data_IF_883191085689
#
_entry.id   IF_883191085689
#
_cell.length_a   1.000
_cell.length_b   1.000
_cell.length_c   1.000
_cell.angle_alpha   90.00
_cell.angle_beta   90.00
_cell.angle_gamma   90.00
#
_symmetry.space_group_name_H-M   'P 1'
#
loop_
_entity.id
_entity.type
_entity.pdbx_description
1 polymer ?
#
# COMPACT_ATOMS: atom_id res chain seq x y z
N UNK A 1 8.87 -24.46 -18.91
CA UNK A 1 8.17 -23.05 -18.03
C UNK A 1 8.00 -23.04 -16.54
N UNK A 2 7.96 -23.77 -15.93
CA UNK A 2 7.39 -24.10 -14.42
C UNK A 2 8.65 -22.90 -13.24
N UNK A 3 9.92 -23.93 -14.32
CA UNK A 3 11.15 -23.01 -13.64
C UNK A 3 11.42 -21.30 -14.05
N UNK A 4 11.24 -21.07 -14.98
CA UNK A 4 11.30 -19.49 -15.32
C UNK A 4 9.71 -18.98 -14.13
N UNK A 5 9.07 -19.33 -14.34
CA UNK A 5 7.69 -18.13 -13.26
C UNK A 5 8.46 -18.58 -11.58
N UNK A 6 9.39 -19.46 -11.00
CA UNK A 6 9.85 -20.09 -9.95
C UNK A 6 11.12 -18.87 -9.60
N UNK A 7 11.89 -18.58 -10.22
CA UNK A 7 13.28 -17.99 -10.63
C UNK A 7 12.49 -16.43 -10.47
N UNK A 8 11.84 -15.82 -11.37
CA UNK A 8 11.42 -14.69 -11.25
C UNK A 8 10.50 -14.55 -9.91
N UNK A 9 9.90 -15.15 -9.44
CA UNK A 9 9.08 -15.08 -7.88
C UNK A 9 10.38 -14.77 -6.95
N UNK A 10 11.25 -15.69 -6.64
CA UNK A 10 12.25 -15.75 -6.60
C UNK A 10 13.37 -14.42 -5.55
N UNK A 11 13.56 -13.87 -7.11
CA UNK A 11 14.38 -12.51 -7.37
C UNK A 11 13.56 -11.49 -6.36
N UNK A 12 12.11 -11.66 -7.03
CA UNK A 12 11.31 -10.30 -6.44
C UNK A 12 11.38 -10.24 -5.20
N UNK A 13 10.77 -11.81 -4.48
CA UNK A 13 11.12 -12.16 -2.56
C UNK A 13 12.31 -11.12 -1.78
N UNK A 14 13.59 -12.13 -2.45
CA UNK A 14 14.92 -11.67 -1.75
C UNK A 14 14.60 -10.08 -2.07
N UNK A 15 14.49 -9.55 -3.26
CA UNK A 15 15.06 -8.03 -3.35
C UNK A 15 13.27 -7.24 -3.04
N UNK A 16 12.60 -7.21 -2.75
CA UNK A 16 11.52 -6.92 -1.49
C UNK A 16 12.23 -6.73 -0.32
N UNK A 17 12.86 -8.37 0.59
CA UNK A 17 12.66 -7.95 1.58
C UNK A 17 14.67 -7.54 2.09
N UNK A 18 15.91 -7.24 0.75
CA UNK A 18 17.07 -6.79 1.27
C UNK A 18 16.76 -5.37 0.83
N UNK A 19 15.63 -4.98 -0.08
CA UNK A 19 15.41 -3.47 -0.01
C UNK A 19 14.51 -2.76 1.47
N UNK A 20 13.20 -3.87 2.02
CA UNK A 20 12.78 -3.39 3.11
C UNK A 20 14.18 -3.14 4.13
N UNK A 21 14.92 -4.23 4.34
CA UNK A 21 15.59 -4.28 5.72
C UNK A 21 16.93 -3.36 5.25
N UNK A 22 17.58 -3.26 3.85
CA UNK A 22 18.61 -2.22 3.76
C UNK A 22 18.79 -0.73 3.52
N UNK A 23 17.61 -0.49 2.42
CA UNK A 23 17.09 0.73 2.14
C UNK A 23 17.26 0.29 0.42
N UNK A 24 16.81 0.79 -0.73
CA UNK A 24 17.67 1.16 -1.91
C UNK A 24 19.01 1.10 -2.58
N UNK A 25 19.58 2.26 -2.21
CA UNK A 25 20.99 2.60 -1.90
C UNK A 25 22.15 1.56 -2.14
N UNK A 26 21.48 0.90 -0.42
CA UNK A 26 23.00 -0.10 -0.53
C UNK A 26 22.23 -1.48 -0.38
N UNK A 27 21.71 -1.73 -1.54
CA UNK A 27 21.26 -3.32 -1.78
C UNK A 27 21.58 -3.04 -3.46
N UNK A 28 23.09 -4.01 -3.76
CA UNK A 28 23.13 -4.14 -5.11
C UNK A 28 22.22 -4.94 -5.62
N UNK A 29 22.37 -5.04 -7.16
CA UNK A 29 22.09 -6.43 -8.49
C UNK A 29 22.62 -7.28 -7.61
N UNK A 30 24.14 -7.42 -7.38
CA UNK A 30 24.93 -8.51 -7.09
C UNK A 30 24.54 -9.08 -5.55
N UNK A 31 24.06 -8.33 -4.70
CA UNK A 31 23.63 -8.85 -3.70
C UNK A 31 22.24 -10.00 -4.07
N UNK A 32 21.00 -9.10 -4.37
CA UNK A 32 20.48 -9.42 -4.88
C UNK A 32 20.27 -10.91 -5.27
N UNK A 33 21.21 -11.07 -6.72
CA UNK A 33 21.68 -12.18 -7.26
C UNK A 33 22.28 -13.64 -6.02
N UNK A 34 23.31 -13.26 -5.83
CA UNK A 34 23.99 -14.04 -4.44
C UNK A 34 22.63 -14.59 -3.65
N UNK A 35 21.72 -13.64 -2.86
CA UNK A 35 20.72 -14.27 -2.62
C UNK A 35 19.79 -15.31 -2.86
N UNK A 36 18.92 -14.43 -3.73
CA UNK A 36 18.39 -15.50 -4.46
C UNK A 36 18.91 -16.89 -5.19
N UNK A 37 20.17 -16.61 -5.27
CA UNK A 37 21.07 -18.05 -5.82
C UNK A 37 20.57 -18.41 -7.48
N UNK A 38 21.27 -17.16 -8.36
CA UNK A 38 20.68 -16.83 -9.49
C UNK A 38 21.70 -15.70 -10.14
N UNK A 39 22.58 -15.95 -11.52
CA UNK A 39 23.22 -14.88 -12.41
C UNK A 39 22.76 -13.58 -12.44
N UNK A 40 23.77 -12.73 -12.70
CA UNK A 40 23.18 -11.95 -13.47
C UNK A 40 22.38 -11.69 -14.62
N UNK A 41 22.86 -12.55 -15.40
CA UNK A 41 21.71 -12.64 -16.61
C UNK A 41 20.45 -13.00 -16.50
N UNK A 42 19.88 -13.68 -15.75
CA UNK A 42 18.34 -13.59 -15.24
C UNK A 42 18.04 -12.48 -15.09
N UNK A 43 18.56 -11.88 -13.76
CA UNK A 43 18.14 -10.09 -13.51
C UNK A 43 18.14 -9.58 -14.85
N UNK A 44 18.57 -9.42 -15.51
CA UNK A 44 18.82 -8.47 -16.81
C UNK A 44 17.72 -9.22 -18.02
N UNK A 45 17.43 -10.55 -17.46
CA UNK A 45 16.43 -11.18 -18.78
C UNK A 45 14.98 -10.93 -18.35
N UNK A 46 14.63 -10.68 -16.84
CA UNK A 46 13.77 -10.96 -16.31
C UNK A 46 13.14 -9.26 -15.87
N UNK A 47 14.11 -8.56 -15.80
CA UNK A 47 13.93 -7.15 -15.30
C UNK A 47 14.27 -5.97 -16.01
N UNK A 48 15.30 -6.32 -16.84
CA UNK A 48 16.58 -5.17 -17.37
C UNK A 48 17.45 -4.27 -16.34
N UNK A 49 16.73 -3.45 -15.23
CA UNK A 49 17.42 -3.04 -14.46
C UNK A 49 17.05 -2.83 -13.00
N UNK A 50 17.48 -2.50 -12.03
CA UNK A 50 16.99 -2.33 -10.79
C UNK A 50 16.13 -1.19 -10.45
N UNK A 51 15.74 -0.41 -11.39
CA UNK A 51 14.67 0.39 -11.16
C UNK A 51 12.98 -0.63 -11.57
N UNK A 52 13.66 -1.29 -12.48
CA UNK A 52 12.41 -1.75 -13.28
C UNK A 52 12.19 -3.36 -12.22
N UNK A 53 13.24 -3.55 -11.03
CA UNK A 53 12.86 -4.65 -10.33
C UNK A 53 12.09 -3.96 -9.33
N UNK A 54 12.02 -3.02 -8.69
CA UNK A 54 11.43 -2.00 -7.99
C UNK A 54 9.92 -2.11 -8.37
N UNK A 55 10.28 -1.36 -9.51
CA UNK A 55 8.63 -1.24 -10.29
C UNK A 55 7.60 -2.74 -10.08
N UNK A 56 8.37 -3.80 -10.02
CA UNK A 56 7.77 -5.30 -10.45
C UNK A 56 7.23 -5.35 -9.35
N UNK A 57 8.37 -4.85 -7.71
CA UNK A 57 7.57 -5.04 -6.72
C UNK A 57 6.70 -4.72 -6.56
N UNK A 58 5.91 -3.09 -6.77
CA UNK A 58 5.09 -2.58 -6.24
C UNK A 58 4.12 -2.86 -7.00
N UNK A 59 4.53 -3.64 -8.71
CA UNK A 59 3.45 -4.07 -9.21
C UNK A 59 2.80 -5.36 -8.73
N UNK A 60 3.69 -5.74 -7.98
CA UNK A 60 2.90 -7.41 -7.30
C UNK A 60 2.08 -7.10 -6.44
N UNK A 61 2.67 -6.31 -5.69
CA UNK A 61 1.79 -5.78 -4.36
C UNK A 61 0.93 -4.56 -4.20
N UNK A 62 1.10 -3.37 -5.00
CA UNK A 62 0.14 -2.37 -4.83
C UNK A 62 -0.92 -2.67 -5.45
N UNK A 63 -0.70 -3.10 -7.04
CA UNK A 63 -1.99 -3.19 -8.12
C UNK A 63 -3.29 -4.01 -7.49
N UNK A 64 -2.40 -4.94 -6.95
CA UNK A 64 -3.86 -6.04 -6.13
C UNK A 64 -5.08 -5.54 -5.39
N UNK A 65 -3.93 -4.55 -4.27
CA UNK A 65 -4.70 -3.78 -3.65
C UNK A 65 -5.20 -2.97 -4.58
N UNK A 66 -4.70 -2.05 -4.67
CA UNK A 66 -5.58 -0.76 -5.92
C UNK A 66 -6.62 -1.32 -6.52
N UNK A 67 -6.84 -2.54 -7.11
CA UNK A 67 -8.02 -3.68 -7.48
C UNK A 67 -8.87 -3.94 -6.95
N UNK A 68 -8.63 -4.08 -5.98
CA UNK A 68 -9.07 -4.32 -5.09
C UNK A 68 -9.79 -3.07 -3.87
N UNK A 69 -9.58 -2.05 -4.00
CA UNK A 69 -10.26 -0.65 -3.37
C UNK A 69 -10.85 -0.36 -4.39
N UNK A 70 -10.61 -0.43 -5.71
CA UNK A 70 -11.26 0.46 -6.91
C UNK A 70 -13.03 -0.38 -6.68
N UNK A 71 -12.65 -2.16 -7.01
CA UNK A 71 -13.84 -2.32 -6.90
C UNK A 71 -15.01 -2.93 -6.05
N UNK A 72 -14.48 -2.58 -4.47
CA UNK A 72 -15.08 -2.18 -3.39
C UNK A 72 -15.63 -0.88 -3.41
N UNK A 73 -15.22 0.27 -4.00
CA UNK A 73 -15.71 1.61 -4.28
C UNK A 73 -16.75 1.57 -5.36
N UNK A 74 -16.22 0.75 -6.48
CA UNK A 74 -17.52 0.47 -7.21
C UNK A 74 -18.67 -0.16 -6.63
N UNK A 75 -18.57 -1.16 -5.74
CA UNK A 75 -19.79 -1.20 -4.93
C UNK A 75 -20.18 -0.61 -3.89
N UNK A 76 -19.87 0.15 -3.30
CA UNK A 76 -20.14 1.12 -2.21
C UNK A 76 -21.05 2.60 -3.64
N UNK A 77 -20.47 2.71 -5.06
CA UNK A 77 -21.44 3.68 -5.55
C UNK A 77 -22.38 2.82 -6.21
N UNK A 78 -22.46 1.61 -6.67
CA UNK A 78 -23.72 0.82 -7.15
C UNK A 78 -24.78 0.51 -6.03
N UNK A 79 -24.14 0.11 -4.74
CA UNK A 79 -25.28 0.34 -3.86
C UNK A 79 -25.71 1.04 -2.89
N UNK A 80 -25.67 2.65 -3.50
CA UNK A 80 -25.88 3.87 -2.92
C UNK A 80 -26.78 4.06 -3.70
N UNK A 81 -28.12 4.21 -2.86
CA UNK A 81 -29.57 5.05 -3.63
C UNK A 81 -29.48 6.28 -4.06
N UNK A 82 -28.67 7.02 -3.39
CA UNK A 82 -28.29 8.42 -3.88
C UNK A 82 -26.86 8.94 -3.80
N UNK A 83 -26.53 9.41 -2.69
CA UNK A 83 -25.17 9.55 -2.39
C UNK A 83 -24.18 8.41 -1.23
N UNK A 84 -22.92 7.85 -2.04
CA UNK A 84 -22.62 6.88 -0.79
C UNK A 84 -21.98 7.52 0.44
N UNK A 85 -21.89 6.63 1.65
CA UNK A 85 -21.56 7.20 2.67
C UNK A 85 -20.07 7.33 2.94
N UNK A 86 -19.69 8.23 3.79
CA UNK A 86 -18.74 8.79 3.89
C UNK A 86 -17.88 7.13 4.67
N UNK A 87 -18.58 6.87 5.47
CA UNK A 87 -17.83 5.55 6.41
C UNK A 87 -17.24 4.33 5.20
N UNK A 88 -18.60 4.20 4.22
CA UNK A 88 -18.77 3.46 3.42
C UNK A 88 -17.18 3.32 2.39
N UNK A 89 -17.44 4.41 1.86
CA UNK A 89 -16.00 5.32 0.92
C UNK A 89 -14.74 4.95 1.42
N UNK A 90 -14.36 4.84 2.93
CA UNK A 90 -13.27 5.15 3.61
C UNK A 90 -13.36 3.53 3.89
N UNK A 91 -14.03 2.80 4.12
CA UNK A 91 -13.92 1.36 4.12
C UNK A 91 -13.61 0.82 3.26
N UNK A 92 -13.99 0.78 1.86
CA UNK A 92 -13.40 0.67 0.71
C UNK A 92 -12.07 0.78 0.60
N UNK A 93 -11.36 2.11 0.83
CA UNK A 93 -9.82 2.30 0.69
C UNK A 93 -8.78 1.59 1.57
N UNK A 94 -9.58 1.14 3.15
CA UNK A 94 -8.94 0.94 4.40
C UNK A 94 -8.70 -0.16 3.97
N UNK A 95 -9.65 -1.04 4.21
CA UNK A 95 -10.11 -2.63 4.39
C UNK A 95 -9.11 -3.41 3.92
N UNK A 96 -9.17 -3.60 2.21
CA UNK A 96 -8.02 -4.29 1.08
C UNK A 96 -7.03 -4.18 1.47
N UNK A 97 -5.73 -3.00 2.00
CA UNK A 97 -4.86 -2.93 2.54
C UNK A 97 -4.48 -3.45 3.93
N UNK A 98 -5.38 -3.17 4.60
CA UNK A 98 -5.45 -4.27 6.01
C UNK A 98 -5.34 -6.10 5.28
N UNK A 99 -6.43 -6.18 5.06
CA UNK A 99 -6.51 -7.60 4.58
C UNK A 99 -5.24 -8.23 3.67
N UNK A 100 -4.31 -7.30 2.37
CA UNK A 100 -3.38 -8.04 2.44
C UNK A 100 -2.67 -8.17 3.13
N UNK A 101 -1.47 -6.93 3.91
CA UNK A 101 -0.78 -6.93 5.04
C UNK A 101 -1.14 -8.04 6.01
N UNK A 102 -2.31 -8.18 5.91
CA UNK A 102 -2.39 -9.46 7.55
C UNK A 102 -2.61 -11.10 6.99
N UNK A 103 -2.85 -11.53 5.76
CA UNK A 103 -3.48 -12.54 4.69
C UNK A 103 -2.20 -12.79 4.53
N UNK A 104 -0.63 -12.11 4.13
CA UNK A 104 0.40 -12.78 3.46
C UNK A 104 1.42 -12.90 4.77
N UNK A 105 1.66 -13.78 5.51
CA UNK A 105 2.58 -13.99 7.06
C UNK A 105 4.24 -13.75 6.63
N UNK A 106 4.42 -13.70 5.56
CA UNK A 106 5.81 -13.57 5.14
C UNK A 106 5.99 -12.62 4.22
N UNK A 107 5.52 -11.94 3.01
CA UNK A 107 5.46 -10.95 2.34
C UNK A 107 5.22 -9.52 2.74
N UNK A 108 4.14 -9.62 3.82
CA UNK A 108 3.14 -8.41 4.17
C UNK A 108 4.45 -7.44 5.20
N UNK A 109 4.99 -7.93 5.73
CA UNK A 109 6.01 -7.22 6.60
C UNK A 109 7.39 -6.52 5.68
N UNK A 110 7.88 -7.10 5.07
CA UNK A 110 8.67 -6.91 4.09
C UNK A 110 8.53 -5.77 3.31
N UNK A 111 7.12 -6.16 2.80
CA UNK A 111 6.78 -5.03 1.69
C UNK A 111 6.17 -3.54 2.58
N UNK A 112 5.83 -3.51 4.03
CA UNK A 112 5.15 -2.57 4.86
C UNK A 112 6.72 -2.08 4.78
N UNK A 113 7.88 -2.26 5.18
CA UNK A 113 8.88 -1.60 5.25
C UNK A 113 9.93 -1.12 4.03
N UNK A 114 9.82 -2.02 3.13
CA UNK A 114 9.77 -0.87 2.13
C UNK A 114 9.10 0.13 1.31
N UNK A 115 7.69 -0.05 1.75
CA UNK A 115 7.11 1.31 1.42
C UNK A 115 7.06 2.23 2.68
N UNK A 116 7.36 1.77 3.78
CA UNK A 116 7.78 2.83 4.69
C UNK A 116 9.01 3.86 4.36
N UNK A 117 9.92 3.07 3.76
CA UNK A 117 11.02 3.43 3.01
C UNK A 117 11.20 4.82 1.86
N UNK A 118 10.28 3.35 1.12
CA UNK A 118 9.86 4.63 0.18
C UNK A 118 9.18 6.34 0.15
N UNK A 119 8.54 6.22 1.57
CA UNK A 119 7.79 7.37 2.55
C UNK A 119 8.91 8.15 2.59
N UNK A 120 9.48 7.93 3.45
CA UNK A 120 10.49 8.53 4.46
C UNK A 120 12.13 8.90 3.54
N UNK A 121 12.47 8.40 2.47
CA UNK A 121 13.58 8.01 2.08
C UNK A 121 13.46 8.45 -0.02
N UNK A 122 12.47 9.20 -0.22
CA UNK A 122 12.38 9.32 -1.34
C UNK A 122 12.88 9.99 -2.76
N UNK A 123 13.05 8.87 -3.85
CA UNK A 123 14.07 9.71 -4.88
C UNK A 123 12.87 9.87 -6.09
N UNK A 124 13.56 10.58 -6.49
CA UNK A 124 12.23 11.27 -8.14
C UNK A 124 11.82 10.06 -8.68
N UNK A 125 12.66 9.24 -8.77
CA UNK A 125 11.98 7.68 -9.27
C UNK A 125 11.35 6.84 -8.62
N UNK A 126 11.46 6.87 -7.42
CA UNK A 126 10.10 6.72 -6.14
C UNK A 126 9.33 7.27 -6.30
N UNK A 127 9.53 8.71 -6.30
CA UNK A 127 7.93 9.61 -6.61
C UNK A 127 7.39 9.07 -7.69
N UNK A 128 7.85 9.20 -8.89
CA UNK A 128 7.49 8.94 -10.03
C UNK A 128 6.75 7.36 -10.23
N UNK A 129 7.23 6.78 -9.45
CA UNK A 129 6.62 5.07 -9.37
C UNK A 129 5.50 5.66 -8.76
N UNK A 130 5.34 5.57 -7.46
CA UNK A 130 4.60 6.00 -6.51
C UNK A 130 2.86 6.84 -6.74
N UNK A 131 3.43 7.98 -7.64
CA UNK A 131 2.43 8.95 -8.46
C UNK A 131 1.54 8.08 -9.44
N UNK A 132 2.34 7.40 -10.12
CA UNK A 132 1.92 6.81 -11.57
C UNK A 132 0.60 5.51 -10.81
N UNK A 133 1.08 4.36 -9.14
CA UNK A 133 0.59 3.98 -9.09
C UNK A 133 -0.48 4.22 -8.18
N UNK A 134 -0.52 5.66 -7.20
CA UNK A 134 -1.72 5.72 -6.27
C UNK A 134 -2.78 6.84 -7.15
N UNK A 135 -1.79 7.51 -8.30
CA UNK A 135 -3.12 8.68 -8.90
C UNK A 135 -4.57 8.68 -9.71
N UNK A 136 -4.67 7.48 -10.03
CA UNK A 136 -5.92 6.34 -10.67
C UNK A 136 -6.76 6.52 -9.26
N UNK A 137 -6.39 5.74 -7.89
CA UNK A 137 -7.34 5.74 -7.14
C UNK A 137 -7.85 6.99 -6.67
N UNK A 138 -6.69 7.73 -6.21
CA UNK A 138 -6.57 8.89 -5.34
C UNK A 138 -7.63 10.47 -6.45
N UNK A 139 -7.69 9.79 -7.66
CA UNK A 139 -9.20 10.91 -8.03
C UNK A 139 -10.37 9.73 -8.04
N UNK A 140 -10.85 8.47 -8.54
CA UNK A 140 -11.64 8.06 -8.11
C UNK A 140 -11.77 8.55 -6.57
N UNK A 141 -10.75 7.87 -5.56
CA UNK A 141 -11.67 8.26 -4.41
C UNK A 141 -11.91 9.71 -4.03
N UNK A 142 -11.71 10.67 -4.63
CA UNK A 142 -11.41 12.24 -4.14
C UNK A 142 -12.84 12.64 -4.83
N UNK A 143 -13.38 11.59 -6.10
CA UNK A 143 -14.37 12.10 -6.91
C UNK A 143 -15.63 11.73 -5.94
N UNK A 144 -15.18 10.26 -5.44
CA UNK A 144 -16.73 9.82 -4.53
C UNK A 144 -16.98 10.50 -3.14
N UNK A 145 -15.51 10.69 -2.81
CA UNK A 145 -15.56 11.37 -1.05
C UNK A 145 -16.22 13.37 -1.45
N UNK A 146 -16.29 13.68 -2.81
CA UNK A 146 -16.88 15.08 -3.37
C UNK A 146 -18.03 15.37 -3.36
N UNK A 147 -19.11 13.45 -4.05
CA UNK A 147 -20.20 13.37 -4.25
C UNK A 147 -21.07 13.33 -2.45
N UNK A 148 -20.05 12.57 -1.89
CA UNK A 148 -20.36 12.15 -0.29
C UNK A 148 -20.71 13.46 1.05
N UNK A 149 -19.35 14.49 0.24
CA UNK A 149 -18.93 15.57 0.95
C UNK A 149 -19.34 16.93 0.33
N UNK A 150 -20.24 17.58 -0.28
CA UNK A 150 -20.04 18.51 -1.38
C UNK A 150 -19.69 19.85 -0.48
N UNK A 151 -19.63 19.83 0.84
CA UNK A 151 -19.43 20.73 1.20
C UNK A 151 -18.02 21.17 1.45
N UNK A 152 -17.14 19.92 1.35
CA UNK A 152 -15.43 20.19 1.33
C UNK A 152 -14.81 20.64 -0.20
N UNK A 153 -13.45 21.46 0.07
CA UNK A 153 -13.21 21.56 -1.32
C UNK A 153 -12.42 20.33 -1.77
N UNK A 154 -11.73 20.14 -3.15
CA UNK A 154 -10.98 19.27 -3.67
C UNK A 154 -9.49 19.20 -2.69
N UNK A 155 -9.13 20.32 -2.33
CA UNK A 155 -7.77 20.56 -1.06
C UNK A 155 -8.37 19.87 0.22
N UNK A 156 -9.06 20.48 1.02
CA UNK A 156 -9.69 19.66 1.83
C UNK A 156 -9.83 18.25 2.07
N UNK A 157 -10.75 17.76 1.25
CA UNK A 157 -10.50 16.03 0.93
C UNK A 157 -9.42 15.64 0.77
N UNK A 158 -8.40 16.10 -0.22
CA UNK A 158 -6.80 15.71 -0.29
C UNK A 158 -6.30 15.29 0.66
N UNK A 159 -5.70 16.34 1.52
CA UNK A 159 -5.46 16.59 3.56
C UNK A 159 -6.19 15.68 3.91
N UNK A 160 -7.12 15.29 4.31
CA UNK A 160 -8.02 14.51 4.85
C UNK A 160 -7.39 13.00 4.23
N UNK A 161 -7.42 12.40 2.90
CA UNK A 161 -7.04 11.55 2.59
C UNK A 161 -5.56 11.20 2.73
N UNK A 162 -4.57 12.32 2.93
CA UNK A 162 -3.40 12.16 3.06
C UNK A 162 -3.24 11.92 4.82
N UNK A 163 -3.94 12.30 5.07
CA UNK A 163 -3.26 12.13 6.87
C UNK A 163 -4.06 10.71 7.38
N UNK A 164 -5.51 10.13 6.89
CA UNK A 164 -6.28 9.05 6.48
C UNK A 164 -4.93 7.49 6.12
N UNK A 165 -4.07 8.12 4.94
CA UNK A 165 -3.00 7.23 4.35
C UNK A 165 -2.19 7.30 5.57
N UNK A 166 -1.91 8.16 5.82
CA UNK A 166 -0.46 8.40 6.99
C UNK A 166 -0.96 7.38 8.24
N UNK A 167 -2.25 7.67 8.79
CA UNK A 167 -2.48 7.01 10.17
C UNK A 167 -2.29 5.09 9.73
N UNK A 168 -3.28 5.10 8.78
CA UNK A 168 -3.25 3.84 8.07
C UNK A 168 -1.96 2.97 8.08
N UNK A 169 -1.11 3.76 7.24
CA UNK A 169 0.65 3.18 7.20
C UNK A 169 1.07 3.04 8.67
N UNK A 170 1.14 3.86 8.89
CA UNK A 170 1.43 3.79 10.25
C UNK A 170 1.07 2.86 11.24
N UNK A 171 0.01 2.84 11.84
CA UNK A 171 -0.90 1.69 12.22
C UNK A 171 0.03 0.14 11.70
N UNK A 172 0.01 0.32 10.22
CA UNK A 172 0.40 -1.05 9.49
C UNK A 172 1.93 -1.45 10.05
N UNK A 173 2.50 -0.59 9.74
CA UNK A 173 3.95 -0.47 10.34
C UNK A 173 4.78 -0.80 11.60
N UNK A 174 3.36 -0.05 12.59
CA UNK A 174 3.51 -0.28 14.17
C UNK A 174 2.77 -1.37 14.82
N UNK A 175 2.10 -2.23 14.14
CA UNK A 175 0.87 -2.84 14.91
C UNK A 175 1.02 -3.63 16.03
N UNK A 176 2.41 -4.46 15.96
CA UNK A 176 2.93 -5.39 17.08
C UNK A 176 4.12 -4.81 17.88
N UNK A 177 4.13 -3.05 17.77
CA UNK A 177 5.22 -2.18 18.64
C UNK A 177 4.62 -1.19 19.45
N UNK A 178 5.72 -0.67 20.70
CA UNK A 178 4.89 0.20 21.18
C UNK A 178 3.31 -0.09 21.55
N UNK A 179 3.21 -1.11 21.76
CA UNK A 179 1.77 -1.84 22.82
C UNK A 179 1.96 -1.28 24.09
N UNK A 180 0.94 -0.31 24.70
CA UNK A 180 0.95 -0.46 26.27
C UNK A 180 0.72 -1.78 26.99
N UNK A 181 1.31 -2.62 28.05
CA UNK A 181 1.03 -3.88 28.79
C UNK A 181 -0.54 -4.11 28.83
N UNK A 182 -1.03 -2.95 28.99
CA UNK A 182 -2.83 -2.65 29.60
C UNK A 182 -3.19 -2.87 28.68
N UNK A 183 -3.07 -3.02 27.12
CA UNK A 183 -4.19 -2.94 25.70
C UNK A 183 -3.60 -4.52 25.32
N UNK A 184 -5.15 -5.05 25.48
CA UNK A 184 -5.29 -6.60 25.20
C UNK A 184 -5.32 -6.44 22.89
N UNK A 185 -5.05 -7.71 23.16
CA UNK A 185 -4.71 -7.33 21.21
C UNK A 185 -6.17 -7.54 20.91
N UNK A 186 -6.42 -6.26 20.48
CA UNK A 186 -7.74 -5.69 19.83
C UNK A 186 -7.86 -6.59 18.52
N UNK A 187 -9.15 -7.39 18.12
CA UNK A 187 -9.25 -7.44 17.06
C UNK A 187 -9.00 -7.26 15.64
N UNK A 188 -8.07 -6.73 14.88
CA UNK A 188 -8.38 -6.34 13.10
C UNK A 188 -9.29 -5.44 13.04
N UNK A 189 -10.80 -6.60 13.13
CA UNK A 189 -11.76 -5.51 12.66
C UNK A 189 -12.20 -4.71 13.42
N UNK A 190 -12.44 -4.82 14.38
CA UNK A 190 -12.40 -3.52 16.12
C UNK A 190 -11.35 -2.25 15.28
N UNK A 191 -10.18 -2.56 15.14
CA UNK A 191 -8.98 -1.62 15.01
C UNK A 191 -9.13 -0.84 13.65
N UNK A 192 -9.81 -1.68 12.31
CA UNK A 192 -9.85 -1.03 11.32
C UNK A 192 -11.18 -0.27 11.14
N UNK A 193 -12.25 -0.35 12.32
CA UNK A 193 -13.37 0.34 12.54
C UNK A 193 -13.16 1.39 13.45
N UNK A 194 -12.10 1.38 14.10
CA UNK A 194 -11.27 2.78 14.38
C UNK A 194 -10.78 3.66 13.98
N UNK A 195 -10.01 3.10 13.18
CA UNK A 195 -9.54 3.93 12.02
C UNK A 195 -10.40 4.55 11.25
N UNK A 196 -11.88 3.66 10.91
CA UNK A 196 -12.69 4.39 9.81
C UNK A 196 -13.29 5.60 10.56
N UNK A 197 -13.64 5.55 11.65
CA UNK A 197 -14.19 6.21 13.12
C UNK A 197 -13.46 7.29 12.70
N UNK A 198 -12.25 7.42 13.01
CA UNK A 198 -11.18 8.29 13.34
C UNK A 198 -11.37 9.12 12.02
N UNK A 199 -10.95 8.75 10.83
CA UNK A 199 -10.99 9.11 9.60
C UNK A 199 -12.19 9.88 9.02
N UNK A 200 -13.16 9.17 9.55
CA UNK A 200 -14.91 10.14 9.36
C UNK A 200 -14.85 11.48 10.29
N UNK A 201 -14.31 11.36 11.15
CA UNK A 201 -14.16 12.88 12.17
C UNK A 201 -13.49 13.76 11.61
N UNK A 202 -12.25 13.40 11.16
CA UNK A 202 -11.49 14.43 10.24
C UNK A 202 -12.20 15.13 9.07
N UNK A 203 -12.69 14.10 8.46
CA UNK A 203 -13.45 14.68 7.44
C UNK A 203 -15.12 15.66 7.58
N UNK A 204 -15.99 14.96 8.49
CA UNK A 204 -16.47 15.77 8.73
C UNK A 204 -16.14 17.38 9.60
N UNK A 205 -14.85 17.09 10.51
CA UNK A 205 -14.46 18.63 11.10
C UNK A 205 -13.23 19.85 10.25
N UNK A 206 -13.34 19.25 8.69
CA UNK A 206 -12.81 20.03 7.60
C UNK A 206 -13.46 21.04 7.28
#
# INVERSE_FOLDING_TARGET
>A
MKEVRGTRSRILDVAEQLFGEHGFDRVSIRDITKRARVNLAAINYHFGSKEDLIAAIFERRVVPVNEARLAALDEVERSAKKNPRLEDILEAFIRPTVQCSFGTPKGGEAFSKLFGRCLSEPSPEIETLLKRQFEPLVERLNTALMKALPGLSRSEIFWCLKFTFGALHHWLLTRDKFLPTWLKEADVEEQIQKLISFAAAGFRAA
#
